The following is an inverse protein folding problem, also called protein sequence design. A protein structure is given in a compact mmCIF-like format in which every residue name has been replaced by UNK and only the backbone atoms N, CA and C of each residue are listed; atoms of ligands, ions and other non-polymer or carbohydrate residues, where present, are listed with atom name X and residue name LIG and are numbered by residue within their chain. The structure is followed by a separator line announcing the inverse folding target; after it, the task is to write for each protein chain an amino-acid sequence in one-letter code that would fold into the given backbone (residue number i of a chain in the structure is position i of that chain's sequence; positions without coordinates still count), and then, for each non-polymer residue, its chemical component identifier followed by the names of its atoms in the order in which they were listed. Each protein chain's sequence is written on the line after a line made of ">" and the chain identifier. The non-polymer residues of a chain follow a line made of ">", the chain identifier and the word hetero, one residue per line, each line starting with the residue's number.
data_IF_480797746876
#
_entry.id   IF_480797746876
#
_cell.length_a   1.000
_cell.length_b   1.000
_cell.length_c   1.000
_cell.angle_alpha   90.00
_cell.angle_beta   90.00
_cell.angle_gamma   90.00
#
_symmetry.space_group_name_H-M   'P 1'
#
loop_
_entity.id
_entity.type
_entity.pdbx_description
1 polymer ?
#
# COMPACT_ATOMS: atom_id res chain seq x y z
N UNK A 1 1.37 7.50 0.60
CA UNK A 1 2.27 7.37 1.08
C UNK A 1 3.96 8.39 0.38
N UNK A 2 3.11 8.95 -0.59
CA UNK A 2 4.01 10.02 -1.03
C UNK A 2 4.64 10.99 -0.48
N UNK A 3 3.28 11.86 0.23
CA UNK A 3 4.03 12.81 1.76
C UNK A 3 4.64 12.15 2.46
N UNK A 4 4.61 11.06 3.23
CA UNK A 4 4.67 10.47 4.12
C UNK A 4 6.83 10.02 4.24
N UNK A 5 6.80 9.69 2.61
CA UNK A 5 8.31 9.07 1.95
C UNK A 5 8.65 10.59 2.02
N UNK A 6 8.14 11.38 1.28
CA UNK A 6 9.01 13.03 1.16
C UNK A 6 9.36 13.79 1.98
N UNK A 7 8.27 13.77 3.56
CA UNK A 7 9.00 14.41 4.55
C UNK A 7 10.11 13.61 5.82
N UNK A 8 9.91 11.85 5.05
CA UNK A 8 10.41 11.25 6.30
C UNK A 8 12.19 10.66 5.12
N UNK A 9 12.07 11.08 3.97
CA UNK A 9 13.22 10.50 2.99
C UNK A 9 13.91 11.35 2.04
N UNK A 10 13.37 12.13 1.82
CA UNK A 10 13.58 13.29 0.58
C UNK A 10 13.61 14.70 1.22
N UNK A 11 13.09 15.26 2.26
CA UNK A 11 12.85 16.70 2.32
C UNK A 11 14.32 17.04 3.22
N UNK A 12 14.77 18.02 2.54
CA UNK A 12 16.08 18.63 3.46
C UNK A 12 15.82 18.90 4.62
N UNK A 13 15.28 19.74 5.12
CA UNK A 13 15.04 20.15 6.80
C UNK A 13 14.49 18.91 7.60
N UNK A 14 14.03 18.52 8.43
CA UNK A 14 13.13 17.60 9.55
C UNK A 14 12.08 18.24 9.59
N UNK A 15 10.63 18.13 9.54
CA UNK A 15 9.23 18.84 9.71
C UNK A 15 8.61 17.51 10.24
N UNK A 16 8.93 17.68 11.85
CA UNK A 16 8.34 16.45 12.34
C UNK A 16 6.31 16.53 12.44
N UNK A 17 6.19 17.65 12.61
CA UNK A 17 4.40 18.29 12.86
C UNK A 17 4.11 17.53 11.10
N UNK A 18 4.74 18.19 9.51
CA UNK A 18 4.53 17.36 8.74
C UNK A 18 4.13 15.68 9.10
N UNK A 19 5.39 15.34 8.60
CA UNK A 19 5.20 13.79 8.65
C UNK A 19 4.40 13.19 9.49
N UNK A 20 4.09 13.57 11.07
CA UNK A 20 2.98 12.73 11.55
C UNK A 20 1.94 13.13 11.52
N UNK A 21 1.50 14.50 10.78
CA UNK A 21 0.19 14.56 9.79
C UNK A 21 -0.13 13.50 8.58
N UNK A 22 1.06 13.20 8.08
CA UNK A 22 0.89 12.91 6.89
C UNK A 22 0.90 11.08 7.27
N UNK A 23 1.65 10.46 7.96
CA UNK A 23 1.19 9.18 9.09
C UNK A 23 0.05 9.08 9.46
N UNK A 24 -0.63 9.98 9.70
CA UNK A 24 -2.02 9.89 10.31
C UNK A 24 -2.92 9.92 8.84
N UNK A 25 -2.81 10.87 8.10
CA UNK A 25 -3.68 10.52 7.25
C UNK A 25 -3.62 9.11 6.19
N UNK A 26 -2.17 8.47 5.90
CA UNK A 26 -2.28 7.04 5.72
C UNK A 26 -2.62 5.96 6.39
N UNK A 27 -2.58 6.03 7.59
CA UNK A 27 -3.59 5.11 8.45
C UNK A 27 -4.70 5.33 8.37
N UNK A 28 -5.47 6.78 8.03
CA UNK A 28 -7.12 6.59 7.68
C UNK A 28 -6.70 6.11 6.92
N UNK A 29 -6.64 5.88 5.71
CA UNK A 29 -6.39 5.55 4.30
C UNK A 29 -6.43 4.43 4.41
N UNK A 30 -5.62 3.72 5.40
CA UNK A 30 -5.47 1.98 5.24
C UNK A 30 -7.12 1.66 5.79
N UNK A 31 -7.45 2.64 6.88
CA UNK A 31 -8.68 2.35 7.30
C UNK A 31 -9.53 2.18 6.72
N UNK A 32 -9.69 3.02 5.23
CA UNK A 32 -10.58 2.89 4.26
C UNK A 32 -10.68 1.75 3.95
N UNK A 33 -9.49 1.68 3.19
CA UNK A 33 -9.25 0.62 1.90
C UNK A 33 -9.44 -0.62 3.08
N UNK A 34 -9.36 -1.02 4.40
CA UNK A 34 -9.91 -2.25 5.16
C UNK A 34 -11.12 -2.24 4.97
N UNK A 35 -11.75 -1.02 5.71
CA UNK A 35 -13.53 -1.47 5.46
C UNK A 35 -13.89 -1.34 4.52
N UNK A 36 -13.34 -1.32 3.07
CA UNK A 36 -13.96 -1.62 1.85
C UNK A 36 -13.41 -3.04 1.83
N UNK A 37 -12.81 -3.46 2.18
CA UNK A 37 -12.24 -5.23 1.59
C UNK A 37 -12.96 -5.85 2.62
N UNK A 38 -13.12 -5.08 3.52
CA UNK A 38 -14.19 -6.00 4.49
C UNK A 38 -15.57 -6.14 4.44
N UNK A 39 -16.31 -5.56 3.17
CA UNK A 39 -17.52 -5.35 3.21
C UNK A 39 -17.91 -6.10 1.97
N UNK A 40 -16.74 -7.23 1.62
CA UNK A 40 -17.04 -8.57 1.04
C UNK A 40 -15.78 -9.57 1.00
N UNK A 41 -16.04 -10.67 0.45
CA UNK A 41 -15.08 -11.18 0.38
C UNK A 41 -13.49 -11.14 0.37
N UNK A 42 -12.83 -9.71 0.11
CA UNK A 42 -11.65 -9.03 0.40
C UNK A 42 -11.03 -9.56 -0.45
N UNK A 43 -10.88 -10.65 -1.26
CA UNK A 43 -9.79 -10.55 -2.59
C UNK A 43 -8.97 -9.78 -3.89
N UNK A 44 -10.47 -8.91 -3.77
CA UNK A 44 -9.75 -7.72 -4.13
C UNK A 44 -10.45 -5.92 -4.00
N UNK A 45 -9.85 -5.28 -4.14
CA UNK A 45 -10.72 -3.76 -3.70
C UNK A 45 -12.39 -3.63 -3.72
N UNK A 46 -12.77 -4.27 -5.21
CA UNK A 46 -14.05 -4.29 -5.93
C UNK A 46 -14.42 -5.76 -5.44
N UNK A 47 -15.53 -6.20 -5.20
CA UNK A 47 -16.42 -7.13 -5.70
C UNK A 47 -16.55 -8.04 -6.75
N UNK A 48 -15.73 -9.05 -6.63
CA UNK A 48 -15.51 -9.57 -8.18
C UNK A 48 -14.35 -11.04 -7.96
N UNK A 49 -14.23 -11.71 -9.28
CA UNK A 49 -13.84 -12.60 -9.25
C UNK A 49 -12.16 -12.51 -9.58
N UNK A 50 -12.32 -11.73 -10.06
CA UNK A 50 -11.06 -10.93 -10.80
C UNK A 50 -10.52 -10.05 -10.40
N UNK A 51 -8.76 -9.83 -10.32
CA UNK A 51 -8.44 -8.53 -10.26
C UNK A 51 -8.81 -7.07 -10.95
N UNK A 52 -9.10 -6.22 -10.63
CA UNK A 52 -9.61 -4.82 -11.43
C UNK A 52 -8.96 -3.83 -11.56
N UNK A 53 -8.92 -2.81 -12.67
CA UNK A 53 -8.30 -1.50 -12.35
C UNK A 53 -7.92 -0.99 -10.90
N UNK A 54 -9.27 -1.00 -10.47
CA UNK A 54 -8.50 -0.43 -9.03
C UNK A 54 -7.56 -1.11 -8.02
N UNK A 55 -7.18 -2.27 -8.32
CA UNK A 55 -6.11 -3.38 -7.66
C UNK A 55 -5.50 -2.57 -8.21
N UNK A 56 -4.62 -2.62 -9.49
CA UNK A 56 -3.63 -2.47 -10.40
C UNK A 56 -3.38 -1.16 -9.81
N UNK A 57 -4.48 -0.33 -9.33
CA UNK A 57 -4.03 1.46 -8.93
C UNK A 57 -3.37 1.34 -7.67
N UNK A 58 -4.06 0.82 -6.60
CA UNK A 58 -3.99 0.69 -5.21
C UNK A 58 -2.96 0.12 -4.70
N UNK A 59 -2.83 -1.33 -5.33
CA UNK A 59 -1.86 -2.08 -5.03
C UNK A 59 -0.19 -1.78 -4.99
N UNK A 60 0.17 -1.07 -5.81
CA UNK A 60 1.90 -0.64 -5.90
C UNK A 60 1.92 0.33 -4.62
N UNK A 61 1.25 1.21 -4.41
CA UNK A 61 1.60 1.96 -3.18
C UNK A 61 1.25 1.24 -1.99
N UNK A 62 0.66 0.44 -1.78
CA UNK A 62 0.46 -0.27 -0.08
C UNK A 62 1.29 -1.13 -0.33
N UNK A 63 1.81 -1.86 -1.35
CA UNK A 63 2.78 -2.28 -2.01
C UNK A 63 4.41 -1.81 -0.98
N UNK A 64 4.58 -0.69 -1.21
CA UNK A 64 5.59 0.00 -0.35
C UNK A 64 5.11 0.13 1.12
N UNK A 65 4.63 -0.12 1.92
CA UNK A 65 4.31 0.49 3.03
C UNK A 65 5.32 0.11 4.31
N UNK A 66 6.12 -0.62 4.19
CA UNK A 66 7.74 -0.64 4.73
C UNK A 66 8.78 0.47 4.58
N UNK A 67 8.50 0.56 3.23
CA UNK A 67 9.45 1.74 2.71
C UNK A 67 8.88 2.92 3.05
N UNK A 68 7.86 3.21 3.77
CA UNK A 68 7.30 4.06 4.37
C UNK A 68 7.40 4.19 5.72
N UNK A 69 7.67 3.15 6.01
CA UNK A 69 7.67 2.54 7.58
C UNK A 69 6.33 2.64 8.39
N UNK A 70 5.56 2.53 7.44
CA UNK A 70 4.02 2.07 8.24
C UNK A 70 3.39 0.16 8.01
N UNK A 71 3.58 0.11 9.32
CA UNK A 71 2.38 -1.41 9.45
C UNK A 71 1.69 -1.69 9.06
N UNK A 72 1.01 -2.58 8.21
CA UNK A 72 -0.41 -2.86 8.06
C UNK A 72 -0.91 -4.44 8.81
N UNK A 73 -0.23 -4.86 10.05
CA UNK A 73 -0.72 -5.09 10.79
C UNK A 73 -2.16 -5.96 11.41
N UNK A 74 -2.26 -4.23 11.44
CA UNK A 74 -3.79 -3.87 12.46
C UNK A 74 -5.15 -4.39 10.80
N UNK A 75 -4.93 -4.47 10.07
CA UNK A 75 -5.41 -4.61 8.93
C UNK A 75 -5.49 -5.90 8.13
N UNK A 76 -6.24 -7.23 8.67
CA UNK A 76 -6.27 -8.43 7.98
C UNK A 76 -6.84 -8.35 6.99
N UNK A 77 -7.80 -7.71 6.35
CA UNK A 77 -8.15 -7.30 4.73
C UNK A 77 -6.95 -6.82 3.87
N UNK A 78 -6.61 -6.04 4.29
CA UNK A 78 -5.12 -5.43 3.53
C UNK A 78 -4.07 -6.39 3.20
N UNK A 79 -3.98 -7.24 4.29
CA UNK A 79 -2.85 -8.42 3.87
C UNK A 79 -3.26 -9.17 3.18
N UNK A 80 -4.36 -9.82 3.30
CA UNK A 80 -4.54 -10.77 2.66
C UNK A 80 -5.33 -10.74 1.21
N UNK A 81 -5.38 -9.04 0.98
CA UNK A 81 -5.78 -9.03 -0.41
C UNK A 81 -3.90 -8.35 -1.11
N UNK A 82 -3.19 -7.86 0.04
CA UNK A 82 -1.93 -7.88 -0.82
C UNK A 82 -1.57 -9.41 -0.80
N UNK A 83 -1.49 -10.47 -0.32
CA UNK A 83 -0.81 -11.70 -0.50
C UNK A 83 -1.94 -11.96 -2.16
N UNK A 84 -3.01 -12.24 -1.80
CA UNK A 84 -3.89 -12.45 -3.21
C UNK A 84 -3.58 -11.85 -4.40
N UNK A 85 -3.62 -10.37 -4.45
CA UNK A 85 -2.65 -9.92 -5.58
C UNK A 85 -1.42 -9.94 -6.03
N UNK A 86 -0.57 -9.91 -5.04
CA UNK A 86 0.99 -10.69 -4.72
C UNK A 86 1.18 -11.83 -5.59
N UNK A 87 0.36 -12.49 -5.33
CA UNK A 87 0.27 -14.19 -5.78
C UNK A 87 0.43 -14.01 -7.34
N UNK A 88 -0.40 -13.39 -7.66
CA UNK A 88 -0.73 -13.35 -9.58
C UNK A 88 0.30 -13.04 -10.27
N UNK A 89 0.45 -13.65 -11.42
CA UNK A 89 1.26 -14.22 -11.88
C UNK A 89 1.77 -12.91 -13.11
N UNK A 90 1.01 -12.59 -13.13
CA UNK A 90 1.26 -10.80 -14.17
C UNK A 90 1.69 -9.82 -12.99
N UNK A 91 0.92 -10.08 -12.09
CA UNK A 91 2.07 -9.18 -10.81
C UNK A 91 3.56 -9.50 -10.51
N UNK A 92 3.83 -10.56 -10.16
CA UNK A 92 5.21 -11.38 -10.12
C UNK A 92 6.09 -10.80 -11.26
N UNK A 93 5.88 -11.26 -12.45
CA UNK A 93 6.35 -10.44 -13.51
C UNK A 93 6.46 -9.02 -13.76
N UNK A 94 5.64 -8.30 -13.42
CA UNK A 94 5.78 -7.10 -13.52
C UNK A 94 6.77 -6.59 -12.24
N UNK A 95 6.88 -7.08 -11.04
CA UNK A 95 7.97 -6.50 -10.35
C UNK A 95 9.31 -7.57 -10.48
N UNK A 96 9.48 -8.27 -11.36
CA UNK A 96 10.85 -9.06 -11.45
C UNK A 96 11.32 -8.10 -12.81
N UNK A 97 10.68 -7.36 -13.19
CA UNK A 97 11.16 -6.58 -14.55
C UNK A 97 11.77 -5.12 -13.61
N UNK A 98 11.04 -5.05 -12.46
CA UNK A 98 11.71 -3.33 -11.64
C UNK A 98 12.25 -3.89 -10.47
N UNK A 99 13.51 -2.62 -11.15
CA UNK A 99 14.72 -3.43 -9.77
C UNK A 99 14.12 -2.98 -8.53
N UNK A 100 14.54 -3.90 -7.73
CA UNK A 100 14.38 -3.79 -6.33
C UNK A 100 15.04 -2.57 -5.89
N UNK A 101 13.84 -1.78 -5.26
CA UNK A 101 14.34 0.12 -4.60
C UNK A 101 14.98 -0.23 -3.38
N UNK A 102 16.07 -1.51 -3.47
CA UNK A 102 17.09 -1.52 -2.02
C UNK A 102 18.54 -0.90 -2.71
N UNK A 103 18.52 -0.72 -3.87
CA UNK A 103 19.75 -0.10 -4.60
C UNK A 103 19.33 1.68 -5.06
N UNK A 104 18.90 2.14 -4.22
CA UNK A 104 18.71 3.28 -4.35
C UNK A 104 19.38 4.38 -3.24
#
# INVERSE_FOLDING_TARGET
>A
MGQVNWFRHYHSSKNDDALKRFEEQAYRTFGVLEGQLQSHDGSYVLPGKTMSVVDCHCYPWVYQHGYAQLSVEKYPGITKWLEAVGSLKEVKAAYEKIPKGQEM
#
